data_IF_708085212216
#
_entry.id   IF_708085212216
#
_cell.length_a   1.000
_cell.length_b   1.000
_cell.length_c   1.000
_cell.angle_alpha   90.00
_cell.angle_beta   90.00
_cell.angle_gamma   90.00
#
_symmetry.space_group_name_H-M   'P 1'
#
loop_
_entity.id
_entity.type
_entity.pdbx_description
1 polymer ?
#
# COMPACT_ATOMS: atom_id res chain seq x y z
N UNK A 1 -15.50 6.36 5.38
CA UNK A 1 -14.27 5.40 6.38
C UNK A 1 -13.65 4.16 5.85
N UNK A 2 -12.45 4.05 5.00
CA UNK A 2 -12.46 2.38 5.30
C UNK A 2 -11.36 2.17 6.41
N UNK A 3 -12.06 1.49 6.98
CA UNK A 3 -11.83 0.91 8.33
C UNK A 3 -10.81 -0.19 8.16
N UNK A 4 -10.25 -0.59 7.26
CA UNK A 4 -8.62 -1.50 6.81
C UNK A 4 -8.55 -1.00 5.40
N UNK A 5 -7.07 -0.71 5.27
CA UNK A 5 -6.58 0.14 4.01
C UNK A 5 -4.94 -0.69 4.20
N UNK A 6 -4.41 -1.39 3.29
CA UNK A 6 -3.25 -2.09 2.78
C UNK A 6 -3.28 -2.79 1.27
N UNK A 7 -2.00 -1.01 1.51
CA UNK A 7 -1.80 -0.97 -0.03
C UNK A 7 -0.01 -1.16 -0.07
N UNK A 8 0.31 -0.94 -1.22
CA UNK A 8 1.93 -0.30 -1.83
C UNK A 8 1.27 0.32 -3.16
N UNK A 9 2.29 1.35 -3.03
CA UNK A 9 2.23 2.00 -4.33
C UNK A 9 3.94 1.87 -4.99
N UNK A 10 3.66 2.15 -6.37
CA UNK A 10 5.25 1.58 -6.87
C UNK A 10 5.04 3.19 -8.04
N UNK A 11 6.19 3.65 -8.32
CA UNK A 11 6.20 4.75 -8.98
C UNK A 11 6.62 3.94 -10.44
N UNK A 12 6.41 4.85 -11.82
CA UNK A 12 6.99 4.93 -13.30
C UNK A 12 6.84 3.38 -13.45
N UNK A 13 5.47 2.74 -13.25
CA UNK A 13 5.54 1.71 -13.23
C UNK A 13 3.84 1.26 -13.86
N UNK A 14 3.63 0.96 -15.36
CA UNK A 14 2.26 0.62 -15.53
C UNK A 14 1.54 -0.41 -14.83
N UNK A 15 0.49 -0.62 -14.87
CA UNK A 15 -0.16 -2.17 -14.28
C UNK A 15 0.25 -3.26 -15.38
N UNK A 16 0.42 -3.63 -16.44
CA UNK A 16 0.60 -4.01 -17.65
C UNK A 16 2.29 -4.22 -17.01
N UNK A 17 3.33 -3.82 -16.68
CA UNK A 17 4.60 -4.17 -16.00
C UNK A 17 4.56 -4.42 -15.02
N UNK A 18 3.87 -4.17 -13.83
CA UNK A 18 3.24 -4.63 -12.49
C UNK A 18 3.20 -5.80 -12.75
N UNK A 19 2.24 -6.42 -13.35
CA UNK A 19 1.74 -7.83 -13.72
C UNK A 19 3.03 -8.57 -14.56
N UNK A 20 3.78 -8.10 -15.41
CA UNK A 20 4.56 -8.86 -15.87
C UNK A 20 6.16 -9.12 -14.99
N UNK A 21 6.52 -7.92 -14.60
CA UNK A 21 7.38 -7.87 -13.35
C UNK A 21 7.31 -8.22 -12.06
N UNK A 22 6.34 -8.27 -11.56
CA UNK A 22 6.13 -8.52 -9.89
C UNK A 22 6.65 -9.91 -9.67
N UNK A 23 7.30 -10.42 -8.46
CA UNK A 23 7.67 -11.40 -8.46
C UNK A 23 6.68 -12.52 -8.28
N UNK A 24 5.66 -13.05 -8.49
CA UNK A 24 4.02 -13.57 -8.44
C UNK A 24 3.48 -13.46 -9.48
N UNK A 25 3.24 -14.57 -9.98
CA UNK A 25 1.93 -14.11 -11.54
C UNK A 25 0.91 -14.05 -11.29
N UNK A 26 0.37 -12.28 -11.90
CA UNK A 26 -0.78 -12.18 -11.71
C UNK A 26 -1.27 -12.48 -12.85
N UNK A 27 -2.68 -12.30 -12.74
CA UNK A 27 -4.14 -12.27 -14.23
C UNK A 27 -5.05 -11.40 -13.51
N UNK A 28 -5.26 -10.50 -14.68
CA UNK A 28 -6.35 -9.93 -14.75
C UNK A 28 -7.95 -10.38 -14.51
N UNK A 29 -8.44 -9.85 -13.57
CA UNK A 29 -10.06 -10.91 -13.97
C UNK A 29 -11.30 -10.13 -14.73
N UNK A 30 -10.25 -9.60 -14.98
CA UNK A 30 -11.58 -8.37 -15.79
C UNK A 30 -12.95 -7.78 -14.70
N UNK A 31 -12.85 -7.95 -13.53
CA UNK A 31 -13.83 -7.28 -13.01
C UNK A 31 -13.13 -5.77 -12.18
N UNK A 32 -13.87 -4.82 -12.27
CA UNK A 32 -13.64 -3.64 -11.49
C UNK A 32 -14.25 -3.13 -10.21
N UNK A 33 -13.68 -2.48 -9.39
CA UNK A 33 -13.76 -2.35 -8.12
C UNK A 33 -13.81 -0.84 -7.68
N UNK A 34 -14.43 0.00 -7.12
CA UNK A 34 -14.59 1.06 -5.99
C UNK A 34 -13.32 1.22 -5.30
N UNK A 35 -12.96 1.92 -4.91
CA UNK A 35 -11.76 2.06 -3.60
C UNK A 35 -12.40 1.50 -2.22
N UNK A 36 -13.79 1.72 -1.57
CA UNK A 36 -14.43 1.13 -0.91
C UNK A 36 -14.38 -0.45 -1.12
N UNK A 37 -14.48 -0.85 -2.11
CA UNK A 37 -14.75 -2.61 -2.40
C UNK A 37 -13.15 -2.93 -2.60
N UNK A 38 -12.17 -2.13 -2.95
CA UNK A 38 -10.87 -2.77 -3.60
C UNK A 38 -10.32 -3.07 -2.35
N UNK A 39 -10.26 -1.88 -0.87
CA UNK A 39 -9.87 -1.72 0.10
C UNK A 39 -10.10 -2.89 1.37
N UNK A 40 -11.64 -3.69 0.97
CA UNK A 40 -12.10 -4.30 2.05
C UNK A 40 -11.56 -5.44 1.96
N UNK A 41 -11.68 -6.19 3.25
CA UNK A 41 -11.63 -7.34 3.31
C UNK A 41 -12.64 -8.78 3.01
N UNK A 42 -13.87 -7.97 2.26
CA UNK A 42 -14.79 -8.99 1.58
C UNK A 42 -14.35 -8.58 0.17
N UNK A 43 -13.50 -8.22 -0.70
CA UNK A 43 -13.07 -8.22 -1.68
C UNK A 43 -12.96 -9.52 -2.51
N UNK A 44 -14.07 -10.09 -3.56
CA UNK A 44 -14.24 -10.96 -3.76
C UNK A 44 -12.55 -12.03 -4.78
N UNK A 45 -11.76 -11.26 -4.88
CA UNK A 45 -10.40 -11.34 -5.49
C UNK A 45 -9.61 -11.05 -4.15
N UNK A 46 -7.92 -11.77 -4.51
CA UNK A 46 -7.14 -11.67 -3.67
C UNK A 46 -6.28 -10.21 -3.37
N UNK A 47 -6.36 -9.47 -4.52
CA UNK A 47 -5.74 -8.35 -4.94
C UNK A 47 -6.63 -7.36 -5.84
N UNK A 48 -6.63 -6.04 -5.84
CA UNK A 48 -6.64 -5.05 -7.04
C UNK A 48 -6.32 -4.25 -7.15
N UNK A 49 -5.87 -3.45 -8.38
CA UNK A 49 -4.72 -2.62 -8.59
C UNK A 49 -5.28 -1.10 -9.71
N UNK A 50 -4.99 0.04 -9.57
CA UNK A 50 -5.66 0.80 -10.30
C UNK A 50 -3.81 1.67 -10.55
N UNK A 51 -3.86 2.66 -11.39
CA UNK A 51 -3.05 3.52 -12.28
C UNK A 51 -3.63 5.22 -11.50
N UNK A 52 -2.53 5.17 -10.63
CA UNK A 52 -3.26 7.20 -10.49
C UNK A 52 -1.56 7.69 -10.57
N UNK A 53 -1.75 8.23 -11.80
CA UNK A 53 -0.88 9.63 -12.02
C UNK A 53 0.00 8.40 -12.41
N UNK A 54 2.26 8.76 -12.23
CA UNK A 54 3.12 8.00 -12.08
C UNK A 54 2.67 6.75 -11.20
N UNK A 55 1.76 6.78 -10.62
CA UNK A 55 2.16 5.60 -9.41
C UNK A 55 1.33 4.07 -9.68
N UNK A 56 1.68 3.04 -9.74
CA UNK A 56 0.59 1.67 -9.76
C UNK A 56 0.17 1.82 -8.51
N UNK A 57 -0.71 1.67 -7.94
CA UNK A 57 -1.59 1.28 -6.77
C UNK A 57 -1.89 -0.40 -6.81
N UNK A 58 -1.47 -0.85 -5.53
CA UNK A 58 -1.46 -2.24 -5.57
C UNK A 58 -2.56 -2.86 -4.28
N UNK A 59 -4.06 -2.78 -4.25
CA UNK A 59 -4.40 -2.80 -3.05
C UNK A 59 -4.26 -4.64 -2.47
N UNK A 60 -4.22 -4.57 -1.40
CA UNK A 60 -3.70 -6.15 -0.89
C UNK A 60 -4.40 -6.01 0.88
N UNK A 61 -6.53 -6.52 0.66
CA UNK A 61 -6.69 -6.38 1.53
C UNK A 61 -6.66 -7.10 2.70
N UNK A 62 -5.82 -8.08 2.57
CA UNK A 62 -5.42 -9.68 3.63
C UNK A 62 -3.44 -9.13 3.50
N UNK A 63 -3.64 -8.20 3.53
CA UNK A 63 -1.94 -7.88 3.79
C UNK A 63 -0.84 -9.30 3.30
N UNK A 64 -1.01 -9.58 2.22
CA UNK A 64 -0.43 -10.96 2.01
C UNK A 64 1.61 -10.51 1.22
N UNK A 65 1.18 -9.54 0.47
CA UNK A 65 2.67 -8.83 0.02
C UNK A 65 3.03 -7.99 0.55
N UNK A 66 1.99 -6.58 1.27
CA UNK A 66 2.38 -5.44 2.04
C UNK A 66 3.35 -5.48 2.98
N UNK A 67 3.51 -6.56 3.71
CA UNK A 67 4.41 -7.29 4.72
C UNK A 67 5.74 -7.85 4.57
N UNK A 68 5.92 -8.42 3.25
CA UNK A 68 7.06 -8.70 2.72
C UNK A 68 7.59 -7.57 2.02
N UNK A 69 8.82 -7.26 3.34
CA UNK A 69 10.02 -5.91 3.33
C UNK A 69 11.09 -6.46 2.00
N UNK A 70 11.63 -7.88 2.28
CA UNK A 70 12.56 -8.36 1.00
C UNK A 70 12.13 -8.15 -0.31
N UNK A 71 10.71 -8.58 -0.50
CA UNK A 71 10.31 -8.45 -1.96
C UNK A 71 10.06 -7.24 -2.24
N UNK A 72 9.58 -6.21 -1.56
CA UNK A 72 9.17 -5.09 -1.79
C UNK A 72 10.58 -4.00 -2.04
N UNK A 73 11.77 -4.19 -1.46
CA UNK A 73 12.93 -4.14 -1.70
C UNK A 73 13.78 -4.11 -2.84
N UNK A 74 13.54 -5.86 -3.39
CA UNK A 74 13.50 -5.87 -4.38
C UNK A 74 12.93 -5.61 -5.83
N UNK A 75 11.47 -4.77 -5.61
CA UNK A 75 10.83 -4.97 -6.41
C UNK A 75 10.89 -3.59 -6.69
N UNK A 76 11.61 -2.11 -5.38
CA UNK A 76 11.71 -0.93 -5.42
C UNK A 76 12.93 -0.65 -6.31
N UNK A 77 13.94 -1.57 -6.98
CA UNK A 77 15.29 -1.46 -8.07
C UNK A 77 14.53 -0.67 -8.82
N UNK A 78 15.82 0.77 -8.79
CA UNK A 78 15.40 1.94 -10.05
C UNK A 78 14.33 2.67 -9.38
N UNK A 79 13.53 2.94 -8.34
CA UNK A 79 11.74 3.60 -8.79
C UNK A 79 11.67 3.50 -6.66
N UNK A 80 11.19 3.55 -6.59
CA UNK A 80 10.46 4.35 -5.11
C UNK A 80 9.23 3.35 -5.16
N UNK A 81 8.92 2.91 -3.74
CA UNK A 81 7.49 2.12 -3.59
C UNK A 81 7.03 2.96 -1.85
N UNK A 82 5.88 3.43 -1.92
CA UNK A 82 5.51 3.70 -0.52
C UNK A 82 4.17 2.39 -0.30
N UNK A 83 4.54 2.07 0.96
CA UNK A 83 3.62 0.77 1.27
C UNK A 83 2.93 1.04 2.90
N UNK A 84 1.67 0.78 2.43
CA UNK A 84 1.53 1.36 4.16
C UNK A 84 0.00 0.37 4.75
N UNK A 85 -0.02 0.24 6.06
CA UNK A 85 -1.22 -0.31 6.46
C UNK A 85 -1.62 0.47 7.20
N UNK A 86 -3.75 0.81 7.87
CA UNK A 86 -4.11 1.40 7.96
C UNK A 86 -5.28 0.51 8.84
N UNK A 87 -5.32 -0.14 9.89
CA UNK A 87 -6.32 -0.73 10.64
C UNK A 87 -6.96 -0.29 11.75
N UNK A 88 -7.77 1.01 11.62
CA UNK A 88 -8.48 1.50 12.43
C UNK A 88 -9.46 0.56 13.76
N UNK A 89 -9.89 -0.36 13.34
CA UNK A 89 -10.13 -1.40 14.78
C UNK A 89 -8.80 -1.86 15.38
N UNK A 90 -8.12 -2.35 15.44
CA UNK A 90 -7.19 -2.30 16.16
C UNK A 90 -6.02 -1.68 16.63
N UNK A 91 -6.13 -0.29 16.17
CA UNK A 91 -5.32 0.94 16.32
C UNK A 91 -3.97 0.76 15.68
N UNK A 92 -3.91 0.01 14.69
CA UNK A 92 -2.73 -0.42 13.98
C UNK A 92 -2.36 0.87 12.79
N UNK A 93 -1.17 1.12 12.85
CA UNK A 93 -1.24 2.14 11.38
C UNK A 93 0.67 2.28 11.32
N UNK A 94 0.88 1.95 10.19
CA UNK A 94 2.26 1.89 9.58
C UNK A 94 2.65 2.03 8.33
N UNK A 95 4.10 2.34 7.72
CA UNK A 95 4.23 2.26 6.43
C UNK A 95 5.76 1.96 6.35
N UNK A 96 6.20 1.80 4.93
CA UNK A 96 7.67 1.30 5.13
C UNK A 96 7.72 2.42 3.52
N UNK A 97 8.93 3.25 3.39
CA UNK A 97 9.38 3.60 2.10
C UNK A 97 10.47 3.43 1.53
N UNK A 98 10.50 2.76 0.33
CA UNK A 98 11.93 1.76 -0.66
C UNK A 98 12.12 2.85 -1.35
N UNK A 99 13.22 3.16 -1.16
CA UNK A 99 14.48 3.70 -2.63
C UNK A 99 15.29 2.80 -3.31
N UNK A 100 15.03 3.09 -4.87
CA UNK A 100 16.31 1.86 -5.34
C UNK A 100 17.01 0.43 -4.60
N UNK A 101 15.70 -0.18 -3.98
CA UNK A 101 16.36 -1.34 -3.34
C UNK A 101 16.66 -1.10 -1.93
N UNK A 102 16.43 -0.15 -1.02
CA UNK A 102 16.91 -0.14 -0.30
C UNK A 102 15.19 0.53 0.91
N UNK A 103 15.24 -0.04 1.88
CA UNK A 103 14.71 0.35 2.90
C UNK A 103 15.13 1.85 3.48
N UNK A 104 14.27 2.73 3.22
CA UNK A 104 14.88 4.20 3.61
C UNK A 104 14.21 4.44 5.23
N UNK A 105 12.62 4.70 5.47
CA UNK A 105 11.98 4.67 6.36
C UNK A 105 10.41 3.43 6.76
N UNK A 106 10.88 2.86 7.79
CA UNK A 106 10.19 1.87 8.55
C UNK A 106 9.55 2.54 9.94
N UNK A 107 7.76 2.78 10.03
CA UNK A 107 7.37 2.45 11.30
C UNK A 107 6.00 2.28 11.26
N UNK A 108 6.01 1.72 12.61
CA UNK A 108 5.02 0.61 12.77
C UNK A 108 4.08 1.33 14.26
N UNK A 109 3.19 1.80 14.42
CA UNK A 109 2.31 1.94 15.82
C UNK A 109 1.09 0.82 15.74
N UNK A 110 0.78 0.47 16.77
CA UNK A 110 0.04 -0.30 17.16
C UNK A 110 -0.20 -0.14 19.08
N UNK A 111 -2.09 -0.15 18.65
CA UNK A 111 -2.64 0.61 19.93
C UNK A 111 -1.82 2.06 20.83
N UNK A 112 -1.19 2.92 19.57
CA UNK A 112 -0.60 4.05 19.96
C UNK A 112 1.00 4.14 20.80
N UNK A 113 1.38 3.13 20.57
CA UNK A 113 2.96 2.68 20.68
C UNK A 113 3.59 2.33 19.73
N UNK A 114 4.65 3.18 19.48
CA UNK A 114 5.70 2.73 18.68
C UNK A 114 6.20 1.67 18.72
N UNK A 115 6.00 -0.01 17.82
CA UNK A 115 6.30 -0.89 17.89
C UNK A 115 7.61 -1.29 16.76
N UNK A 116 7.56 -0.82 16.20
CA UNK A 116 9.04 -0.74 14.91
C UNK A 116 9.14 0.65 14.48
N UNK A 117 10.37 1.17 14.60
CA UNK A 117 10.74 2.20 13.46
C UNK A 117 12.55 1.95 13.00
N UNK A 118 12.75 1.74 11.78
CA UNK A 118 13.98 2.17 11.29
C UNK A 118 13.90 2.96 10.23
N UNK A 119 15.32 3.67 10.20
CA UNK A 119 15.44 4.81 9.05
C UNK A 119 15.58 6.18 9.89
N UNK A 120 15.95 7.08 8.87
CA UNK A 120 15.76 8.67 9.51
C UNK A 120 14.24 9.21 8.97
N UNK A 121 14.00 9.80 9.61
CA UNK A 121 13.09 10.63 9.81
C UNK A 121 12.50 11.67 8.57
N UNK A 122 11.71 11.29 7.60
CA UNK A 122 11.15 11.86 6.19
C UNK A 122 11.26 13.24 6.58
N UNK A 123 11.49 14.16 5.43
CA UNK A 123 10.98 15.26 5.25
C UNK A 123 9.60 15.58 5.35
N UNK A 124 8.92 14.64 4.22
CA UNK A 124 7.52 14.31 4.35
C UNK A 124 6.99 14.08 5.48
N UNK A 125 7.78 13.57 6.25
CA UNK A 125 6.65 12.98 7.48
C UNK A 125 6.68 14.27 8.80
N UNK A 126 7.63 15.68 8.44
CA UNK A 126 7.72 16.49 9.75
C UNK A 126 5.98 17.43 10.00
N UNK A 127 5.52 17.11 11.12
CA UNK A 127 4.11 17.86 11.69
C UNK A 127 3.36 16.72 11.33
N UNK A 128 3.57 15.50 11.13
CA UNK A 128 2.26 13.97 10.67
C UNK A 128 2.40 13.83 11.90
N UNK A 129 2.66 13.63 12.82
CA UNK A 129 2.57 12.76 13.95
C UNK A 129 2.28 13.33 15.12
N UNK A 130 1.07 13.37 15.70
CA UNK A 130 0.55 13.78 16.71
C UNK A 130 1.42 13.06 18.05
N UNK A 131 0.72 13.22 19.18
CA UNK A 131 1.37 12.97 20.49
C UNK A 131 1.40 11.34 20.73
N UNK A 132 0.59 10.62 20.07
CA UNK A 132 0.02 9.68 19.89
C UNK A 132 1.06 8.50 18.61
N UNK A 133 1.57 8.96 18.27
CA UNK A 133 1.88 8.39 17.05
C UNK A 133 1.41 9.43 15.25
N UNK A 134 1.38 7.86 14.61
CA UNK A 134 0.37 7.84 13.42
C UNK A 134 -0.76 7.48 13.18
N UNK A 135 -1.89 8.10 12.65
CA UNK A 135 -2.83 8.58 12.45
C UNK A 135 -3.30 7.81 11.20
N UNK A 136 -4.40 7.41 10.73
CA UNK A 136 -5.21 6.81 9.55
C UNK A 136 -4.82 8.10 8.62
N UNK A 137 -5.14 9.39 9.03
CA UNK A 137 -4.97 10.94 8.23
C UNK A 137 -3.85 11.03 8.16
N UNK A 138 -2.94 10.96 8.98
CA UNK A 138 -1.40 10.94 8.93
C UNK A 138 -1.30 10.43 7.86
N UNK A 139 -1.27 8.86 7.75
CA UNK A 139 -0.50 8.12 6.55
C UNK A 139 -1.22 8.63 5.29
N UNK A 140 -2.37 9.02 5.47
CA UNK A 140 -2.93 9.86 3.91
C UNK A 140 -2.46 11.10 3.68
N UNK A 141 -1.80 12.23 4.78
CA UNK A 141 -1.09 13.26 4.32
C UNK A 141 0.43 12.57 3.59
N UNK A 142 0.93 11.48 4.73
CA UNK A 142 2.44 11.11 4.12
C UNK A 142 2.49 10.50 2.70
N UNK A 143 1.33 9.77 2.39
CA UNK A 143 1.37 9.36 1.43
C UNK A 143 0.76 10.35 -0.19
N UNK A 144 -0.17 11.68 0.40
CA UNK A 144 -0.04 12.36 -0.41
C UNK A 144 1.60 13.55 -0.57
N UNK A 145 1.88 13.53 0.35
CA UNK A 145 3.56 14.30 0.39
C UNK A 145 4.42 13.51 -0.49
N UNK A 146 4.58 11.72 -0.24
CA UNK A 146 5.59 11.56 -1.17
C UNK A 146 5.24 10.98 -2.66
N UNK A 147 3.81 10.67 -2.53
CA UNK A 147 3.09 10.47 -3.81
C UNK A 147 2.78 11.46 -5.19
N UNK A 148 2.39 12.93 -4.41
CA UNK A 148 1.64 13.61 -4.94
C UNK A 148 -0.27 13.22 -4.91
N UNK A 149 -0.28 12.17 -4.95
CA UNK A 149 -1.53 11.64 -4.58
C UNK A 149 -2.34 11.76 -3.33
N UNK A 150 -3.22 11.95 -2.74
CA UNK A 150 -3.80 11.17 -1.35
C UNK A 150 -5.58 10.55 -1.68
N UNK A 151 -6.17 10.65 -0.41
CA UNK A 151 -6.95 9.95 -0.15
C UNK A 151 -8.37 10.19 -1.18
N UNK A 152 -8.26 11.36 -1.23
CA UNK A 152 -9.24 11.88 -2.70
C UNK A 152 -9.01 11.35 -3.79
N UNK A 153 -8.07 11.29 -4.11
CA UNK A 153 -7.70 10.69 -5.65
C UNK A 153 -8.00 8.92 -5.46
N UNK A 154 -7.16 8.28 -4.29
CA UNK A 154 -7.73 6.58 -3.85
C UNK A 154 -9.23 6.57 -3.66
N UNK A 155 -10.31 7.59 -3.25
CA UNK A 155 -11.37 7.23 -3.42
C UNK A 155 -12.28 7.39 -4.58
N UNK A 156 -11.90 8.39 -5.41
CA UNK A 156 -12.34 8.29 -7.04
C UNK A 156 -12.33 7.40 -7.91
N UNK A 157 -10.78 7.03 -7.73
CA UNK A 157 -10.22 5.41 -8.63
C UNK A 157 -11.40 4.36 -8.91
N UNK A 158 -10.86 3.76 -10.14
CA UNK A 158 -11.13 2.62 -10.41
C UNK A 158 -10.67 1.87 -10.05
N UNK A 159 -10.30 0.44 -10.14
CA UNK A 159 -9.27 -0.92 -9.48
C UNK A 159 -9.80 -2.07 -9.88
N UNK A 160 -9.01 -2.38 -11.09
CA UNK A 160 -9.26 -4.10 -11.63
C UNK A 160 -8.59 -5.03 -10.72
N UNK A 161 -9.32 -6.34 -10.24
CA UNK A 161 -9.38 -7.13 -10.01
C UNK A 161 -8.21 -7.94 -10.13
N UNK A 162 -7.16 -8.30 -9.91
CA UNK A 162 -6.17 -9.31 -10.04
C UNK A 162 -6.37 -10.50 -9.04
N UNK A 163 -5.98 -12.10 -9.64
CA UNK A 163 -5.67 -13.22 -8.95
C UNK A 163 -4.52 -13.70 -9.40
N UNK A 164 -3.77 -14.02 -8.17
CA UNK A 164 -2.53 -14.58 -8.28
C UNK A 164 -2.32 -16.33 -8.25
N UNK A 165 -1.59 -17.13 -8.52
CA UNK A 165 -1.95 -18.38 -8.91
C UNK A 165 -2.06 -19.38 -7.59
N UNK A 166 -0.77 -18.56 -6.63
CA UNK A 166 -0.33 -19.06 -5.43
C UNK A 166 -1.39 -18.37 -4.60
N UNK A 167 -2.09 -17.40 -4.48
CA UNK A 167 -3.31 -17.17 -3.35
C UNK A 167 -4.52 -17.38 -4.04
N UNK A 168 -4.91 -17.99 -5.15
CA UNK A 168 -6.26 -18.04 -5.62
C UNK A 168 -7.18 -18.82 -4.31
N UNK A 169 -6.69 -19.82 -3.46
CA UNK A 169 -7.10 -20.40 -2.56
C UNK A 169 -7.66 -19.61 -1.26
N UNK A 170 -7.18 -18.22 -1.33
CA UNK A 170 -7.01 -17.81 0.18
C UNK A 170 -8.48 -16.65 0.06
N UNK A 171 -8.91 -16.52 -1.33
CA UNK A 171 -10.29 -15.70 -1.65
C UNK A 171 -11.42 -16.55 -1.06
N UNK A 172 -12.07 -16.48 0.37
CA UNK A 172 -12.92 -17.42 0.30
C UNK A 172 -14.22 -16.27 0.54
#
# INVERSE_FOLDING_TARGET
>A
MLWHTTAFCIEEMTIEEFIAHFPSSFLLTGQTFKARQAFSAGLPVPFAVSQIEAWTVLCDPLSIITWREQMLAEFSQGRRIFAFVIESAANTYGFWYFVDGQLLRHIMFQEGECVEEEGEILVEEKGIQDSWGYTEEGIFILLERITGFGRPQLNSSSFQGLKNELYASQAV
#
